data_IF_868731303010
#
_entry.id   IF_868731303010
#
_cell.length_a   1.000
_cell.length_b   1.000
_cell.length_c   1.000
_cell.angle_alpha   90.00
_cell.angle_beta   90.00
_cell.angle_gamma   90.00
#
_symmetry.space_group_name_H-M   'P 1'
#
loop_
_entity.id
_entity.type
_entity.pdbx_description
1 polymer ?
#
# COMPACT_ATOMS: atom_id res chain seq x y z
N UNK A 1 4.15 11.41 7.88
CA UNK A 1 3.36 11.91 8.62
C UNK A 1 1.56 11.51 7.60
N UNK A 2 0.72 11.47 7.98
CA UNK A 2 -0.41 10.99 8.03
C UNK A 2 -1.14 13.03 7.73
N UNK A 3 -1.76 13.02 6.16
CA UNK A 3 -2.23 14.57 6.11
C UNK A 3 -3.45 14.73 6.43
N UNK A 4 -4.36 15.61 7.15
CA UNK A 4 -5.56 15.96 7.23
C UNK A 4 -6.18 16.23 5.25
N UNK A 5 -7.22 15.87 5.29
CA UNK A 5 -7.75 16.20 3.99
C UNK A 5 -9.08 17.39 4.24
N UNK A 6 -9.42 17.71 3.32
CA UNK A 6 -10.67 18.63 3.19
C UNK A 6 -11.37 18.39 3.80
N UNK A 7 -12.00 17.11 4.19
CA UNK A 7 -13.28 16.12 4.72
C UNK A 7 -13.32 16.25 5.91
N UNK A 8 -12.09 16.63 6.58
CA UNK A 8 -11.75 16.04 8.26
C UNK A 8 -10.80 14.76 8.44
N UNK A 9 -10.41 13.80 7.39
CA UNK A 9 -10.41 12.39 7.63
C UNK A 9 -8.87 12.64 7.35
N UNK A 10 -7.75 11.28 8.43
CA UNK A 10 -6.42 11.50 8.41
C UNK A 10 -5.91 10.58 6.93
N UNK A 11 -5.28 10.83 6.22
CA UNK A 11 -5.21 10.57 4.78
C UNK A 11 -3.39 10.09 5.13
N UNK A 12 -3.46 8.35 4.78
CA UNK A 12 -2.36 8.16 4.83
C UNK A 12 -1.37 8.67 3.61
N UNK A 13 0.10 8.99 3.59
CA UNK A 13 1.07 9.52 2.42
C UNK A 13 2.38 8.43 2.18
N UNK A 14 1.84 7.35 3.18
CA UNK A 14 3.47 6.06 3.21
C UNK A 14 2.45 4.96 3.56
N UNK A 15 2.38 3.87 2.73
CA UNK A 15 2.32 2.23 3.56
C UNK A 15 2.68 2.46 5.30
N UNK A 16 3.80 2.45 5.51
CA UNK A 16 3.74 3.24 7.80
C UNK A 16 2.39 3.72 7.62
N UNK A 17 1.94 5.05 7.12
CA UNK A 17 0.89 5.47 7.82
C UNK A 17 -0.44 4.85 7.47
N UNK A 18 -0.57 3.84 6.68
CA UNK A 18 -1.25 3.31 6.16
C UNK A 18 -1.76 1.53 7.02
N UNK A 19 -0.51 1.47 7.24
CA UNK A 19 -0.79 -0.03 8.47
C UNK A 19 -0.52 0.59 9.77
N UNK A 20 -0.07 1.80 10.19
CA UNK A 20 -0.73 2.35 11.56
C UNK A 20 -2.26 2.79 11.63
N UNK A 21 -2.79 3.25 10.64
CA UNK A 21 -4.04 3.32 10.44
C UNK A 21 -5.21 2.02 10.06
N UNK A 22 -4.53 0.90 9.39
CA UNK A 22 -5.30 0.02 9.46
C UNK A 22 -6.25 0.01 7.98
N UNK A 23 -5.35 0.82 7.13
CA UNK A 23 -6.06 1.04 6.19
C UNK A 23 -5.57 -0.20 5.19
N UNK A 24 -6.62 -1.00 4.45
CA UNK A 24 -5.50 -1.77 2.99
C UNK A 24 -5.38 -0.95 2.05
N UNK A 25 -4.08 -1.37 1.60
CA UNK A 25 -3.54 -0.99 -0.16
C UNK A 25 -4.58 -1.05 -0.90
N UNK A 26 -5.20 -0.71 -2.10
CA UNK A 26 -6.10 -0.78 -3.17
C UNK A 26 -5.21 0.16 -4.26
N UNK A 27 -4.29 -0.44 -5.22
CA UNK A 27 -4.08 0.31 -6.47
C UNK A 27 -5.05 -0.48 -7.54
N UNK A 28 -5.58 0.87 -7.76
CA UNK A 28 -6.62 0.49 -8.93
C UNK A 28 -5.20 0.47 -10.82
N UNK A 29 -5.80 -0.05 -11.49
CA UNK A 29 -5.45 0.02 -13.31
C UNK A 29 -6.14 0.67 -13.78
N UNK A 30 -5.31 1.53 -14.91
CA UNK A 30 -6.96 2.07 -16.14
C UNK A 30 -7.71 0.69 -16.85
N UNK A 31 -7.39 -0.45 -16.31
CA UNK A 31 -8.38 -1.30 -17.22
C UNK A 31 -9.67 -1.91 -15.86
N UNK A 32 -9.34 -0.91 -14.66
CA UNK A 32 -10.94 -1.16 -13.90
C UNK A 32 -10.04 -2.44 -12.86
N UNK A 33 -9.15 -2.95 -13.17
CA UNK A 33 -8.94 -4.03 -11.94
C UNK A 33 -8.00 -3.02 -11.14
N UNK A 34 -8.49 -3.82 -9.76
CA UNK A 34 -8.03 -3.86 -8.63
C UNK A 34 -8.06 -4.67 -7.49
N UNK A 35 -7.04 -4.73 -6.80
CA UNK A 35 -7.22 -5.77 -5.49
C UNK A 35 -6.13 -4.86 -4.11
N UNK A 36 -6.66 -5.91 -2.88
CA UNK A 36 -6.30 -4.65 -2.06
C UNK A 36 -5.28 -5.68 -1.38
N UNK A 37 -4.31 -5.22 -0.71
CA UNK A 37 -3.35 -5.58 -0.06
C UNK A 37 -3.24 -4.95 1.44
N UNK A 38 -2.89 -6.22 2.17
CA UNK A 38 -2.29 -5.47 3.29
C UNK A 38 -1.58 -5.23 3.70
N UNK A 39 -1.42 -3.88 4.57
CA UNK A 39 -0.55 -2.97 4.46
C UNK A 39 0.53 -3.03 5.63
N UNK A 40 0.55 -4.12 6.31
CA UNK A 40 1.98 -4.22 6.66
C UNK A 40 2.71 -5.45 6.77
N UNK A 41 2.13 -6.12 5.71
CA UNK A 41 3.11 -7.22 4.58
C UNK A 41 3.54 -6.19 3.81
N UNK A 42 2.70 -5.39 2.51
CA UNK A 42 3.30 -4.84 2.31
C UNK A 42 4.48 -3.42 3.00
N UNK A 43 4.20 -3.00 3.56
CA UNK A 43 5.13 -1.87 4.29
C UNK A 43 6.45 -3.25 4.54
N UNK A 44 6.33 -4.17 4.68
CA UNK A 44 7.18 -5.11 5.29
C UNK A 44 8.28 -5.64 4.30
N UNK A 45 7.70 -5.68 3.20
CA UNK A 45 8.19 -6.40 1.47
C UNK A 45 8.73 -5.04 0.74
N UNK A 46 8.43 -4.10 1.34
CA UNK A 46 9.12 -2.53 0.73
C UNK A 46 9.94 -2.42 1.90
N UNK A 47 10.35 -2.44 3.10
CA UNK A 47 11.08 -2.32 4.31
C UNK A 47 12.64 -3.30 3.74
N UNK A 48 12.22 -4.72 3.70
CA UNK A 48 13.33 -5.21 3.48
C UNK A 48 14.13 -5.27 2.04
N UNK A 49 13.66 -4.61 1.30
CA UNK A 49 14.21 -4.41 -0.06
C UNK A 49 14.41 -2.73 -0.32
N UNK A 50 14.41 -2.32 1.12
CA UNK A 50 14.82 -0.74 1.12
C UNK A 50 14.19 0.50 0.20
N UNK A 51 13.19 -0.58 -0.26
CA UNK A 51 12.32 0.39 -1.55
C UNK A 51 11.42 1.84 -0.71
N UNK A 52 11.25 2.88 -1.52
CA UNK A 52 10.53 4.01 -0.97
C UNK A 52 8.77 3.69 -0.62
N UNK A 53 8.57 4.16 0.47
CA UNK A 53 7.12 3.58 1.03
C UNK A 53 6.02 4.08 1.08
N UNK A 54 6.43 5.77 0.40
CA UNK A 54 5.76 6.80 0.04
C UNK A 54 4.74 6.44 -1.06
N UNK A 55 2.92 6.45 -0.45
CA UNK A 55 2.23 6.04 -1.86
C UNK A 55 2.66 6.60 -3.53
N UNK A 56 2.99 7.87 -3.14
CA UNK A 56 3.15 7.92 -4.50
C UNK A 56 4.47 7.14 -5.23
N UNK A 57 5.72 6.85 -4.54
CA UNK A 57 6.60 6.19 -5.59
C UNK A 57 5.92 4.26 -4.96
N UNK A 58 4.91 4.23 -4.17
CA UNK A 58 5.04 2.44 -4.15
C UNK A 58 3.89 2.06 -5.16
N UNK A 59 3.18 3.37 -5.68
CA UNK A 59 2.50 3.19 -7.41
C UNK A 59 3.91 2.52 -8.67
N UNK A 60 4.73 3.21 -8.53
CA UNK A 60 5.74 2.98 -9.75
C UNK A 60 6.07 1.12 -9.46
N UNK A 61 6.05 0.53 -8.57
CA UNK A 61 6.44 -0.92 -8.03
C UNK A 61 5.30 -1.90 -8.45
N UNK A 62 3.94 -1.43 -8.76
CA UNK A 62 2.85 -2.04 -8.79
C UNK A 62 2.73 -2.23 -10.84
N UNK A 63 2.23 -3.62 -10.99
CA UNK A 63 1.50 -3.72 -12.51
C UNK A 63 0.89 -4.48 -12.55
N UNK A 64 -0.23 -4.15 -13.28
CA UNK A 64 -1.46 -5.05 -13.21
C UNK A 64 -1.48 -6.38 -14.24
N UNK A 65 -1.61 -7.22 -13.63
CA UNK A 65 -1.62 -8.69 -13.97
C UNK A 65 -2.64 -9.18 -15.19
N UNK A 66 -3.97 -8.53 -15.19
CA UNK A 66 -5.09 -8.21 -16.32
C UNK A 66 -4.27 -7.81 -17.77
N UNK A 67 -3.64 -6.23 -17.24
CA UNK A 67 -3.11 -6.25 -18.38
C UNK A 67 -1.99 -6.68 -18.66
N UNK A 68 -0.89 -7.51 -18.29
CA UNK A 68 -0.04 -8.22 -18.46
C UNK A 68 -0.55 -9.37 -19.37
N UNK A 69 -1.65 -10.32 -18.91
CA UNK A 69 -2.32 -11.33 -19.30
C UNK A 69 -2.67 -10.80 -20.93
N UNK A 70 -3.95 -9.96 -21.05
CA UNK A 70 -4.64 -9.39 -21.90
C UNK A 70 -3.90 -9.02 -23.34
N UNK A 71 -2.91 -7.78 -23.00
CA UNK A 71 -2.25 -7.33 -23.49
C UNK A 71 -0.59 -7.51 -23.89
N UNK A 72 -0.35 -8.42 -23.03
CA UNK A 72 1.60 -8.24 -22.71
C UNK A 72 1.90 -7.11 -22.12
N UNK A 73 1.11 -6.34 -21.65
CA UNK A 73 1.94 -4.81 -21.48
C UNK A 73 1.62 -4.90 -19.62
N UNK A 74 3.41 -4.22 -19.18
CA UNK A 74 3.47 -4.08 -17.58
C UNK A 74 2.86 -2.43 -17.60
N UNK A 75 1.12 -2.53 -17.22
CA UNK A 75 0.69 -1.44 -16.74
C UNK A 75 0.92 -1.05 -15.22
N UNK A 76 1.01 0.45 -14.93
CA UNK A 76 1.36 1.10 -13.51
C UNK A 76 -0.05 1.04 -13.11
N UNK A 77 -0.19 0.93 -11.93
CA UNK A 77 -1.72 1.54 -11.55
C UNK A 77 -2.15 3.19 -11.87
N UNK A 78 -3.12 3.76 -11.88
CA UNK A 78 -3.32 5.33 -11.97
C UNK A 78 -3.49 5.51 -10.78
N UNK A 79 -3.86 5.23 -9.79
CA UNK A 79 -4.13 5.64 -8.28
C UNK A 79 -3.43 4.68 -7.11
N UNK A 80 -3.34 4.78 -6.19
CA UNK A 80 -3.34 4.01 -4.64
C UNK A 80 -4.17 4.78 -4.11
N UNK A 81 -5.39 3.82 -3.70
CA UNK A 81 -6.14 4.33 -2.37
C UNK A 81 -6.14 3.53 -1.04
N UNK A 82 -6.17 3.95 -0.52
CA UNK A 82 -6.67 3.35 0.91
C UNK A 82 -7.88 3.23 1.36
N UNK A 83 -8.28 2.42 1.33
CA UNK A 83 -9.63 2.08 2.37
C UNK A 83 -10.00 1.33 3.43
N UNK A 84 -10.99 1.37 4.00
CA UNK A 84 -11.01 0.77 5.47
C UNK A 84 -11.71 -0.38 5.03
N UNK A 85 -11.20 -1.59 5.00
CA UNK A 85 -11.62 -2.98 4.86
C UNK A 85 -11.10 -3.85 6.06
N UNK A 86 -12.30 -4.95 6.19
CA UNK A 86 -12.01 -5.75 7.34
C UNK A 86 -10.70 -7.05 7.04
N UNK A 87 -10.40 -7.23 5.63
CA UNK A 87 -9.59 -8.14 5.05
C UNK A 87 -8.86 -7.61 3.76
N UNK A 88 -7.43 -7.90 3.50
CA UNK A 88 -7.15 -7.77 2.47
C UNK A 88 -7.55 -9.04 1.50
N UNK A 89 -7.19 -8.69 0.16
CA UNK A 89 -7.42 -9.68 -0.57
C UNK A 89 -6.04 -11.02 -0.99
N UNK A 90 -4.44 -9.80 -0.73
CA UNK A 90 -3.60 -10.18 -0.59
C UNK A 90 -2.77 -9.82 0.39
N UNK A 91 -2.32 -11.18 1.23
CA UNK A 91 -1.59 -10.89 2.43
C UNK A 91 -0.17 -11.31 2.32
N UNK A 92 0.64 -10.38 2.50
CA UNK A 92 2.34 -10.74 2.38
C UNK A 92 2.86 -11.54 3.52
N UNK A 93 3.83 -12.02 3.60
CA UNK A 93 4.85 -12.46 4.91
C UNK A 93 4.55 -10.92 6.07
N UNK A 94 4.08 -11.03 7.11
CA UNK A 94 3.97 -10.28 8.00
C UNK A 94 5.08 -9.88 8.46
N UNK A 95 5.45 -8.85 8.99
CA UNK A 95 6.28 -8.11 9.46
C UNK A 95 6.95 -9.31 11.06
N UNK A 96 7.84 -9.10 11.45
CA UNK A 96 8.56 -9.68 12.68
C UNK A 96 7.80 -8.69 13.73
N UNK A 97 7.23 -8.69 14.48
CA UNK A 97 6.67 -7.76 15.89
C UNK A 97 7.09 -6.98 16.13
N UNK A 98 8.59 -7.00 16.25
CA UNK A 98 10.16 -6.50 16.71
C UNK A 98 10.46 -4.92 15.61
N UNK A 99 10.32 -5.23 14.65
CA UNK A 99 10.52 -5.03 13.56
C UNK A 99 8.97 -3.90 13.23
N UNK A 100 7.96 -3.84 13.47
CA UNK A 100 7.00 -3.34 13.13
C UNK A 100 6.63 -2.53 14.67
N UNK A 101 7.17 -2.70 16.01
CA UNK A 101 7.28 -2.38 17.36
C UNK A 101 8.58 -1.09 16.71
N UNK A 102 9.69 -1.14 16.24
CA UNK A 102 10.55 -0.25 16.13
C UNK A 102 10.26 0.68 14.93
N UNK A 103 9.25 0.36 14.09
CA UNK A 103 8.86 1.79 12.56
C UNK A 103 7.89 2.70 13.64
N UNK A 104 7.04 1.87 13.92
CA UNK A 104 5.99 2.80 14.79
C UNK A 104 6.45 3.53 15.70
N UNK A 105 7.48 3.17 16.61
CA UNK A 105 7.65 4.29 17.70
C UNK A 105 8.43 5.69 16.82
N UNK A 106 8.52 5.83 15.40
CA UNK A 106 8.99 6.77 14.93
C UNK A 106 7.99 7.42 14.34
N UNK A 107 6.62 7.08 14.15
CA UNK A 107 5.39 7.72 14.23
C UNK A 107 4.63 8.36 15.29
N UNK A 108 4.97 8.30 16.57
CA UNK A 108 4.75 8.82 17.90
C UNK A 108 5.90 10.13 17.64
#
# INVERSE_FOLDING_TARGET
MPRWNAAGLMEPTSLTDAAALRLVVRPVCRCGHSMTFDPHGLWWHFHQRGWDDRLSQVRNRFWCICCRSQWHKKVRPLRIETVTERSAAVVLPMPPEREWKRQSRALR
#
